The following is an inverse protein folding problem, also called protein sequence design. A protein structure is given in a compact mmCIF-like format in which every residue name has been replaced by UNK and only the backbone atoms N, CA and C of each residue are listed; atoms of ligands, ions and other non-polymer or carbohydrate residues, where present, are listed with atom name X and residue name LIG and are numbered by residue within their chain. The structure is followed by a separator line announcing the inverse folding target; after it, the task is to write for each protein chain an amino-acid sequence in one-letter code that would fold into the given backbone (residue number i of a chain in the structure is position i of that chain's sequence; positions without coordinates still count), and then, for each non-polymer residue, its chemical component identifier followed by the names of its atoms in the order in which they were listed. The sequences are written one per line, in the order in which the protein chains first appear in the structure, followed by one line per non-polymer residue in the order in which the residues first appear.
data_IF_350815793061
#
_entry.id   IF_350815793061
#
_cell.length_a   1.000
_cell.length_b   1.000
_cell.length_c   1.000
_cell.angle_alpha   90.00
_cell.angle_beta   90.00
_cell.angle_gamma   90.00
#
_symmetry.space_group_name_H-M   'P 1'
#
loop_
_entity.id
_entity.type
_entity.pdbx_description
1 polymer ?
#
# COMPACT_ATOMS: atom_id res chain seq x y z
N UNK A 1 3.09 -6.05 -33.96
CA UNK A 1 1.64 -6.15 -34.34
C UNK A 1 0.87 -7.96 -34.35
N UNK A 2 0.47 -7.97 -33.12
CA UNK A 2 -0.63 -9.27 -32.93
C UNK A 2 -1.92 -8.81 -33.16
N UNK A 3 -2.26 -9.25 -34.01
CA UNK A 3 -3.44 -9.41 -34.92
C UNK A 3 -4.23 -10.40 -33.51
N UNK A 4 -4.88 -9.98 -32.59
CA UNK A 4 -5.67 -11.15 -31.72
C UNK A 4 -7.44 -11.17 -32.61
N UNK A 5 -7.11 -11.56 -33.52
CA UNK A 5 -8.64 -12.50 -34.08
C UNK A 5 -9.45 -12.64 -32.85
N UNK A 6 -10.73 -12.39 -32.55
CA UNK A 6 -11.95 -13.00 -31.85
C UNK A 6 -11.99 -13.73 -31.05
N UNK A 7 -11.40 -15.31 -31.66
CA UNK A 7 -11.46 -16.62 -30.97
C UNK A 7 -9.89 -16.44 -30.16
N UNK A 8 -8.66 -15.47 -30.43
CA UNK A 8 -7.55 -15.62 -29.13
C UNK A 8 -7.33 -14.68 -28.72
N UNK A 9 -8.64 -14.08 -27.76
CA UNK A 9 -8.98 -13.13 -26.82
C UNK A 9 -8.89 -13.62 -25.17
N UNK A 10 -9.42 -14.91 -25.19
CA UNK A 10 -9.46 -15.37 -23.95
C UNK A 10 -8.08 -16.33 -23.27
N UNK A 11 -7.53 -16.85 -24.47
CA UNK A 11 -5.93 -17.23 -24.66
C UNK A 11 -5.32 -16.34 -24.45
N UNK A 12 -5.21 -15.29 -25.32
CA UNK A 12 -4.27 -13.97 -24.74
C UNK A 12 -4.36 -13.69 -23.13
N UNK A 13 -5.46 -13.41 -22.42
CA UNK A 13 -5.69 -12.91 -21.35
C UNK A 13 -5.18 -14.26 -20.33
N UNK A 14 -5.26 -15.01 -20.74
CA UNK A 14 -5.17 -16.24 -19.59
C UNK A 14 -3.30 -16.46 -19.65
N UNK A 15 -2.88 -15.99 -20.67
CA UNK A 15 -1.60 -16.01 -20.95
C UNK A 15 -0.62 -14.72 -20.28
N UNK A 16 -1.26 -13.83 -20.48
CA UNK A 16 -0.61 -12.48 -19.57
C UNK A 16 -1.06 -12.86 -18.10
N UNK A 17 -2.25 -13.21 -17.62
CA UNK A 17 -2.43 -13.69 -16.52
C UNK A 17 -1.55 -13.92 -15.84
N UNK A 18 -1.00 -15.54 -16.33
CA UNK A 18 0.16 -16.14 -16.13
C UNK A 18 1.83 -15.49 -15.71
N UNK A 19 1.43 -14.74 -17.15
CA UNK A 19 3.03 -13.86 -17.04
C UNK A 19 3.08 -12.92 -15.46
N UNK A 20 1.58 -12.46 -15.02
CA UNK A 20 1.15 -11.04 -14.28
C UNK A 20 1.42 -11.93 -12.67
N UNK A 21 1.51 -13.38 -12.51
CA UNK A 21 1.67 -14.40 -11.46
C UNK A 21 2.77 -13.60 -10.89
N UNK A 22 3.90 -14.19 -11.35
CA UNK A 22 5.38 -14.00 -10.82
C UNK A 22 5.60 -12.74 -9.98
N UNK A 23 5.38 -11.42 -10.96
CA UNK A 23 6.14 -9.92 -10.58
C UNK A 23 5.07 -9.73 -8.90
N UNK A 24 3.57 -10.02 -9.29
CA UNK A 24 2.64 -10.02 -8.22
C UNK A 24 3.36 -10.30 -7.11
N UNK A 25 3.77 -12.36 -6.82
CA UNK A 25 3.90 -12.91 -5.95
C UNK A 25 5.39 -12.01 -5.79
N UNK A 26 6.36 -11.62 -6.31
CA UNK A 26 7.52 -10.87 -5.83
C UNK A 26 7.05 -10.05 -4.55
N UNK A 27 6.25 -8.83 -5.84
CA UNK A 27 6.31 -7.48 -4.69
C UNK A 27 5.29 -7.91 -3.49
N UNK A 28 4.09 -8.84 -3.76
CA UNK A 28 3.45 -8.95 -2.30
C UNK A 28 4.57 -9.52 -1.46
N UNK A 29 5.16 -10.37 -1.48
CA UNK A 29 6.54 -10.69 -0.52
C UNK A 29 6.99 -9.81 -0.45
N UNK A 30 7.52 -9.16 -0.46
CA UNK A 30 8.56 -8.01 -0.20
C UNK A 30 7.69 -6.89 0.52
N UNK A 31 6.08 -6.55 0.00
CA UNK A 31 5.42 -5.84 0.64
C UNK A 31 5.39 -6.28 2.08
N UNK A 32 4.70 -7.58 1.93
CA UNK A 32 4.08 -8.21 3.22
C UNK A 32 5.42 -8.27 4.57
N UNK A 33 6.71 -8.53 4.28
CA UNK A 33 7.69 -8.58 4.94
C UNK A 33 8.40 -7.54 5.30
N UNK A 34 7.83 -6.08 4.66
CA UNK A 34 8.26 -4.78 5.47
C UNK A 34 6.94 -4.54 6.59
N UNK A 35 5.41 -4.78 5.93
CA UNK A 35 4.37 -4.40 6.82
C UNK A 35 4.47 -5.61 8.06
N UNK A 36 4.64 -6.79 8.01
CA UNK A 36 4.83 -7.58 9.21
C UNK A 36 5.87 -6.65 10.22
N UNK A 37 7.09 -6.61 9.75
CA UNK A 37 8.19 -6.03 10.33
C UNK A 37 7.83 -4.72 11.54
N UNK A 38 7.24 -3.79 10.95
CA UNK A 38 6.91 -2.61 11.14
C UNK A 38 5.72 -2.89 12.23
N UNK A 39 4.31 -3.96 11.65
CA UNK A 39 3.39 -4.31 12.95
C UNK A 39 4.09 -4.80 14.29
N UNK A 40 5.12 -5.54 13.84
CA UNK A 40 5.65 -6.30 15.03
C UNK A 40 6.34 -5.40 15.94
N UNK A 41 7.08 -4.52 15.60
CA UNK A 41 8.25 -3.89 16.25
C UNK A 41 6.71 -2.53 17.07
N UNK A 42 5.97 -2.37 15.89
CA UNK A 42 5.07 -1.54 17.36
C UNK A 42 4.16 -1.75 17.98
N UNK A 43 3.71 -3.60 17.99
CA UNK A 43 3.04 -3.97 18.77
C UNK A 43 3.75 -4.50 19.70
N UNK A 44 5.16 -4.40 19.86
CA UNK A 44 6.28 -4.78 21.04
C UNK A 44 6.14 -3.53 21.71
N UNK A 45 6.67 -2.35 21.04
CA UNK A 45 6.63 -0.74 21.97
C UNK A 45 5.04 -0.87 22.63
N UNK A 46 4.00 -0.80 21.99
CA UNK A 46 2.63 -0.91 22.62
C UNK A 46 2.38 -1.61 23.79
N UNK A 47 3.04 -3.14 23.31
CA UNK A 47 2.75 -4.31 24.31
C UNK A 47 3.56 -3.55 26.12
N UNK A 48 4.49 -2.74 25.75
CA UNK A 48 5.43 -2.43 26.88
C UNK A 48 4.97 -1.33 28.04
N UNK A 49 3.84 -0.81 26.66
CA UNK A 49 3.40 0.47 27.57
C UNK A 49 2.41 0.69 29.06
N UNK A 50 2.74 1.82 29.84
CA UNK A 50 2.00 1.67 31.35
C UNK A 50 0.68 1.46 31.00
N UNK A 51 -0.06 1.78 30.30
CA UNK A 51 -1.31 1.73 29.68
C UNK A 51 -1.96 0.30 29.63
N UNK A 52 -1.12 -0.80 29.32
CA UNK A 52 -1.13 -1.55 29.04
C UNK A 52 -0.87 -2.55 30.08
N UNK A 53 -0.12 -2.39 31.38
CA UNK A 53 0.42 -2.59 32.85
C UNK A 53 -0.91 -2.61 33.80
N UNK A 54 -1.50 -0.92 33.63
CA UNK A 54 -2.62 -0.83 34.51
C UNK A 54 -3.87 -1.73 34.13
N UNK A 55 -4.20 -2.30 32.85
CA UNK A 55 -4.89 -2.93 31.67
C UNK A 55 -4.85 -4.06 32.77
N UNK A 56 -3.53 -5.20 32.54
CA UNK A 56 -3.50 -6.25 33.59
C UNK A 56 -3.35 -5.93 34.45
N UNK A 57 -3.08 -5.29 35.59
CA UNK A 57 -2.93 -5.00 36.85
C UNK A 57 -4.66 -5.27 37.63
N UNK A 58 -5.44 -4.12 36.62
CA UNK A 58 -6.81 -4.50 36.48
C UNK A 58 -8.16 -5.80 36.50
N UNK A 59 -6.75 -7.06 36.33
CA UNK A 59 -7.42 -8.54 36.27
C UNK A 59 -7.88 -8.79 34.79
N UNK A 60 -7.82 -7.89 33.44
CA UNK A 60 -8.42 -8.11 32.07
C UNK A 60 -7.45 -9.19 32.06
N UNK A 61 -8.12 -10.66 31.01
CA UNK A 61 -7.79 -11.25 30.46
C UNK A 61 -7.00 -10.77 29.72
N UNK A 62 -5.62 -11.98 29.68
CA UNK A 62 -4.70 -11.35 27.81
C UNK A 62 -4.88 -11.19 26.41
N UNK A 63 -5.81 -12.14 26.19
CA UNK A 63 -6.76 -11.58 25.31
C UNK A 63 -7.30 -10.75 24.96
N UNK A 64 -7.94 -10.22 25.94
CA UNK A 64 -9.14 -8.90 26.12
C UNK A 64 -7.79 -7.53 25.62
N UNK A 65 -6.84 -7.80 26.54
CA UNK A 65 -5.42 -6.88 26.62
C UNK A 65 -4.83 -6.29 25.28
N UNK A 66 -4.45 -7.72 24.40
CA UNK A 66 -3.97 -7.99 23.35
C UNK A 66 -4.87 -7.35 22.24
N UNK A 67 -5.89 -7.83 21.95
CA UNK A 67 -7.26 -7.39 21.14
C UNK A 67 -7.67 -6.42 21.22
N UNK A 68 -8.44 -5.79 22.34
CA UNK A 68 -8.94 -4.31 22.39
C UNK A 68 -7.89 -3.38 22.31
N UNK A 69 -6.82 -3.15 23.78
CA UNK A 69 -5.93 -2.46 23.90
C UNK A 69 -5.00 -2.27 22.90
N UNK A 70 -4.04 -3.11 22.97
CA UNK A 70 -2.49 -3.13 22.16
C UNK A 70 -3.23 -3.36 20.69
N UNK A 71 -3.57 -3.98 20.24
CA UNK A 71 -4.02 -4.26 18.61
C UNK A 71 -4.85 -2.86 18.22
N UNK A 72 -5.76 -2.63 18.96
CA UNK A 72 -6.52 -0.68 18.42
C UNK A 72 -5.68 0.15 18.50
N UNK A 73 -4.27 0.25 19.26
CA UNK A 73 -3.65 1.14 18.91
C UNK A 73 -2.33 0.90 18.02
N UNK A 74 -2.17 0.01 17.79
CA UNK A 74 -1.35 -0.44 16.29
C UNK A 74 -1.93 -0.60 15.48
N UNK A 75 -2.87 -0.30 15.14
CA UNK A 75 -4.10 -0.01 13.96
C UNK A 75 -3.64 1.10 13.19
N UNK A 76 -3.50 2.30 14.32
CA UNK A 76 -3.46 3.97 14.10
C UNK A 76 -1.96 4.22 13.33
N UNK A 77 -0.56 3.74 13.38
CA UNK A 77 0.62 3.96 12.65
C UNK A 77 0.22 2.93 11.31
N UNK A 78 -0.21 2.13 11.27
CA UNK A 78 -0.17 0.90 10.27
C UNK A 78 -1.42 2.02 9.03
N UNK A 79 -3.04 2.23 9.58
CA UNK A 79 -3.59 3.18 8.66
C UNK A 79 -3.21 4.55 8.11
N UNK A 80 -2.06 5.00 8.99
CA UNK A 80 -1.11 5.96 7.93
C UNK A 80 -0.01 5.56 6.53
N UNK A 81 0.92 4.26 7.42
CA UNK A 81 1.21 3.78 6.11
C UNK A 81 0.69 3.17 4.77
N UNK A 82 -0.59 2.21 5.22
CA UNK A 82 -1.37 2.08 4.08
C UNK A 82 -2.04 3.46 3.69
N UNK A 83 -2.23 4.57 4.14
CA UNK A 83 -2.49 5.70 3.05
C UNK A 83 -1.76 6.34 2.45
N UNK A 84 -0.20 6.36 2.87
CA UNK A 84 0.35 6.51 1.95
C UNK A 84 1.11 5.73 0.66
N UNK A 85 0.80 4.25 0.85
CA UNK A 85 1.24 3.20 -0.26
C UNK A 85 0.52 3.45 -1.52
N UNK A 86 -0.92 4.39 -1.22
CA UNK A 86 -1.58 4.01 -2.02
C UNK A 86 -1.05 4.73 -3.35
N UNK A 87 -0.76 5.98 -3.22
CA UNK A 87 0.25 6.61 -4.67
C UNK A 87 1.52 5.92 -5.66
N UNK A 88 1.85 5.28 -4.26
CA UNK A 88 3.11 4.02 -4.45
C UNK A 88 2.70 3.11 -5.77
N UNK A 89 1.57 2.74 -5.31
CA UNK A 89 0.91 1.67 -6.29
C UNK A 89 0.20 1.92 -7.39
N UNK A 90 0.31 3.68 -7.91
CA UNK A 90 -0.22 4.24 -9.04
C UNK A 90 1.11 4.84 -9.59
N UNK A 91 2.14 4.95 -9.01
CA UNK A 91 3.53 5.36 -9.94
C UNK A 91 4.18 4.36 -10.22
N UNK A 92 3.94 2.63 -10.24
CA UNK A 92 4.46 1.52 -10.61
C UNK A 92 5.64 0.97 -10.32
N UNK A 93 5.99 -0.02 -10.32
CA UNK A 93 7.38 -0.18 -10.19
C UNK A 93 8.39 -0.37 -11.65
N UNK A 94 8.86 0.33 -11.78
CA UNK A 94 9.54 0.47 -12.92
C UNK A 94 10.43 -0.60 -12.69
N UNK A 95 11.53 -1.01 -11.30
CA UNK A 95 12.40 -2.26 -11.86
C UNK A 95 11.76 -3.36 -12.11
N UNK A 96 10.54 -4.01 -12.08
CA UNK A 96 9.74 -5.21 -11.80
C UNK A 96 8.82 -5.17 -13.17
N UNK A 97 8.27 -3.94 -13.56
CA UNK A 97 8.47 -3.79 -15.05
C UNK A 97 8.95 -4.13 -15.99
N UNK A 98 9.92 -3.59 -16.01
CA UNK A 98 11.28 -3.78 -16.71
C UNK A 98 11.86 -4.73 -16.52
N UNK A 99 12.35 -5.60 -15.86
CA UNK A 99 12.59 -6.78 -15.32
C UNK A 99 11.95 -7.68 -16.33
N UNK A 100 10.37 -7.92 -15.77
CA UNK A 100 9.36 -8.83 -16.09
C UNK A 100 8.67 -8.08 -18.00
N UNK A 101 9.41 -7.65 -18.34
CA UNK A 101 8.61 -6.79 -19.91
C UNK A 101 7.64 -6.43 -19.98
N UNK A 102 6.84 -5.92 -18.71
CA UNK A 102 5.65 -5.21 -18.57
C UNK A 102 5.58 -3.71 -18.68
N UNK A 103 4.34 -3.04 -19.70
CA UNK A 103 4.56 -2.13 -20.12
C UNK A 103 3.11 -1.32 -19.11
N UNK A 104 4.28 -1.21 -18.13
CA UNK A 104 2.95 -0.72 -16.66
C UNK A 104 3.21 0.98 -16.81
N UNK A 105 2.57 1.69 -16.05
CA UNK A 105 3.00 3.33 -16.10
C UNK A 105 4.33 3.63 -15.13
N UNK A 106 4.71 2.98 -14.82
CA UNK A 106 5.98 3.36 -14.67
C UNK A 106 7.26 2.76 -15.27
N UNK A 107 7.43 2.33 -16.18
CA UNK A 107 7.76 2.17 -17.46
C UNK A 107 7.35 2.87 -18.53
N UNK A 108 6.25 3.20 -18.64
CA UNK A 108 6.01 4.36 -19.65
C UNK A 108 6.05 5.60 -19.06
N UNK A 109 5.80 6.09 -18.25
CA UNK A 109 6.34 7.82 -17.12
C UNK A 109 8.06 7.52 -17.19
N UNK A 110 8.93 6.96 -17.36
CA UNK A 110 10.06 6.45 -16.94
C UNK A 110 10.40 7.01 -18.76
N UNK A 111 10.14 6.23 -19.37
CA UNK A 111 10.51 6.29 -21.29
C UNK A 111 10.05 7.74 -21.33
N UNK A 112 8.89 8.07 -21.17
CA UNK A 112 8.30 9.65 -21.51
C UNK A 112 9.21 10.33 -21.07
N UNK A 113 9.59 10.86 -20.27
CA UNK A 113 10.70 11.29 -19.11
C UNK A 113 12.17 11.23 -20.34
N UNK A 114 12.66 10.01 -20.11
CA UNK A 114 14.06 10.11 -20.80
C UNK A 114 13.70 10.53 -22.54
N UNK A 115 12.77 10.46 -23.16
CA UNK A 115 12.38 11.04 -24.76
C UNK A 115 11.72 12.27 -24.39
N UNK A 116 11.93 13.58 -23.22
CA UNK A 116 11.42 14.59 -23.57
C UNK A 116 10.09 14.96 -23.61
N UNK A 117 9.04 14.03 -23.59
CA UNK A 117 7.96 14.12 -23.90
C UNK A 117 7.27 15.20 -22.36
N UNK A 118 7.15 16.30 -23.01
CA UNK A 118 6.32 17.01 -21.60
C UNK A 118 5.31 17.22 -21.23
N UNK A 119 4.40 17.01 -22.55
CA UNK A 119 3.39 17.28 -22.09
C UNK A 119 2.15 15.49 -21.42
N UNK A 120 3.09 14.41 -21.59
CA UNK A 120 2.99 13.56 -20.65
C UNK A 120 3.52 13.67 -19.30
N UNK A 121 4.48 13.79 -19.40
CA UNK A 121 5.21 13.97 -17.76
C UNK A 121 4.62 15.16 -17.29
N UNK A 122 3.95 16.02 -17.67
CA UNK A 122 3.10 16.55 -16.74
C UNK A 122 1.83 16.67 -16.67
N UNK A 123 1.12 16.06 -17.14
CA UNK A 123 -0.01 15.46 -16.94
C UNK A 123 0.15 14.11 -15.66
N UNK A 124 1.63 12.95 -15.71
CA UNK A 124 1.32 11.74 -14.54
C UNK A 124 2.21 12.69 -13.58
N UNK A 125 2.57 14.02 -14.18
CA UNK A 125 3.30 14.15 -12.51
C UNK A 125 1.78 15.06 -11.63
N UNK A 126 0.84 15.52 -12.30
CA UNK A 126 -0.41 16.14 -11.86
C UNK A 126 -1.41 15.27 -11.26
N UNK A 127 -1.37 14.38 -12.31
CA UNK A 127 -2.03 13.10 -11.94
C UNK A 127 -1.94 12.52 -10.48
N UNK A 128 -0.40 12.04 -10.28
CA UNK A 128 0.18 11.59 -9.08
C UNK A 128 -0.13 12.39 -7.80
N UNK A 129 0.33 13.65 -8.31
CA UNK A 129 0.06 14.91 -7.23
C UNK A 129 -1.50 14.77 -6.75
N UNK A 130 -2.38 14.85 -7.70
CA UNK A 130 -3.79 14.79 -6.81
C UNK A 130 -4.16 13.38 -6.04
N UNK A 131 -3.68 12.46 -7.14
CA UNK A 131 -3.50 10.92 -6.32
C UNK A 131 -3.35 10.59 -4.61
N UNK A 132 -1.76 11.85 -4.61
CA UNK A 132 -1.30 12.02 -3.18
C UNK A 132 -1.95 12.65 -2.18
N UNK A 133 -2.90 13.57 -2.90
CA UNK A 133 -3.52 14.47 -1.86
C UNK A 133 -5.14 13.74 -1.65
N UNK A 134 -5.56 13.10 -2.54
CA UNK A 134 -6.53 12.53 -1.81
C UNK A 134 -6.60 11.15 -0.93
N UNK A 135 -4.84 10.23 -1.07
CA UNK A 135 -4.80 9.29 -0.30
C UNK A 135 -4.60 9.98 0.98
N UNK A 136 -3.97 11.00 1.33
CA UNK A 136 -3.58 11.39 2.36
C UNK A 136 -4.73 11.85 3.27
N UNK A 137 -5.88 12.78 2.49
CA UNK A 137 -6.90 13.22 2.77
C UNK A 137 -7.85 11.48 3.51
N UNK A 138 -7.86 10.57 2.50
CA UNK A 138 -8.56 9.12 2.97
C UNK A 138 -7.93 8.38 4.33
N UNK A 139 -6.64 8.94 4.21
CA UNK A 139 -5.84 8.11 5.64
C UNK A 139 -6.11 9.25 6.83
N UNK A 140 -6.05 10.56 6.77
CA UNK A 140 -6.93 11.14 7.73
C UNK A 140 -8.44 11.20 8.18
N UNK A 141 -9.14 10.98 7.59
CA UNK A 141 -10.28 10.33 7.59
C UNK A 141 -10.76 8.74 8.05
N UNK A 142 -9.99 7.88 7.73
CA UNK A 142 -9.52 6.27 8.61
C UNK A 142 -9.10 6.48 9.69
N UNK A 143 -8.33 7.98 10.04
CA UNK A 143 -7.39 8.00 11.53
C UNK A 143 -8.55 8.46 12.35
N UNK A 144 -9.44 9.47 11.74
CA UNK A 144 -9.99 9.66 13.10
C UNK A 144 -11.62 8.86 12.96
N UNK A 145 -11.85 8.10 12.21
CA UNK A 145 -12.61 6.97 12.89
C UNK A 145 -12.05 6.28 13.60
N UNK A 146 -10.99 5.86 13.42
CA UNK A 146 -10.26 4.88 14.73
C UNK A 146 -9.88 5.72 15.84
N UNK A 147 -9.28 6.52 15.85
CA UNK A 147 -9.24 7.48 16.83
C UNK A 147 -10.11 8.60 17.36
N UNK A 148 -11.40 8.41 17.86
CA UNK A 148 -12.76 9.53 18.03
C UNK A 148 -11.97 10.53 18.49
N UNK A 149 -10.77 10.51 19.46
CA UNK A 149 -10.28 11.24 20.66
C UNK A 149 -9.62 12.48 19.84
N UNK A 150 -8.89 12.57 18.65
CA UNK A 150 -8.53 13.54 17.35
C UNK A 150 -10.03 14.22 16.84
N UNK A 151 -10.45 15.36 17.76
CA UNK A 151 -11.68 15.95 17.27
C UNK A 151 -10.55 16.88 16.72
N UNK A 152 -11.15 16.80 15.57
CA UNK A 152 -10.59 18.31 14.54
C UNK A 152 -11.46 19.37 15.48
N UNK A 153 -10.72 20.18 15.83
CA UNK A 153 -11.09 21.88 16.50
C UNK A 153 -10.81 22.57 14.93
#
# INVERSE_FOLDING_TARGET
EISCSLVGSEMCIRDRCKHMVLPVITLTMVGIGGLMRYTRTNMLEVLNSDYIRTARAKGLSERTVINRHAFRNTLIPLITITGTTLPALFSGALITETLFGIRGIGYTSYYAMINGDIPFTMFYLAFISILTLLSNLLADVLYAVVDPRVRVH
#
